data_IF_637890469309
#
_entry.id   IF_637890469309
#
_cell.length_a   1.000
_cell.length_b   1.000
_cell.length_c   1.000
_cell.angle_alpha   90.00
_cell.angle_beta   90.00
_cell.angle_gamma   90.00
#
_symmetry.space_group_name_H-M   'P 1'
#
loop_
_entity.id
_entity.type
_entity.pdbx_description
1 polymer ?
#
# COMPACT_ATOMS: atom_id res chain seq x y z
N UNK A 1 -17.42 0.72 16.90
CA UNK A 1 -16.36 0.59 17.56
C UNK A 1 -15.99 -1.00 17.30
N UNK A 2 -15.01 -1.13 16.58
CA UNK A 2 -14.51 -2.46 15.52
C UNK A 2 -13.37 -2.53 16.26
N UNK A 3 -12.63 -2.93 17.22
CA UNK A 3 -11.64 -3.51 18.12
C UNK A 3 -10.86 -4.50 17.06
N UNK A 4 -9.93 -4.09 16.21
CA UNK A 4 -9.18 -5.21 15.40
C UNK A 4 -7.35 -5.08 16.01
N UNK A 5 -8.34 -6.15 16.84
CA UNK A 5 -7.31 -6.87 17.97
C UNK A 5 -6.58 -7.66 16.70
N UNK A 6 -4.99 -7.04 15.99
CA UNK A 6 -3.99 -7.50 15.45
C UNK A 6 -3.20 -9.05 16.11
N UNK A 7 -4.01 -9.91 15.61
CA UNK A 7 -3.41 -11.29 15.47
C UNK A 7 -1.77 -11.31 15.76
N UNK A 8 -0.78 -11.13 16.65
CA UNK A 8 0.33 -11.47 16.42
C UNK A 8 0.69 -12.65 16.22
N UNK A 9 1.53 -12.93 15.17
CA UNK A 9 1.93 -14.33 14.65
C UNK A 9 3.25 -14.54 15.42
N UNK A 10 3.13 -15.67 15.53
CA UNK A 10 4.17 -16.08 16.71
C UNK A 10 5.58 -15.23 15.83
N UNK A 11 6.74 -15.18 16.14
CA UNK A 11 8.36 -14.80 15.68
C UNK A 11 7.91 -13.90 15.23
N UNK A 12 7.20 -12.24 15.52
CA UNK A 12 6.40 -11.32 14.92
C UNK A 12 7.28 -10.48 16.45
N UNK A 13 7.87 -9.62 16.23
CA UNK A 13 8.46 -8.34 17.49
C UNK A 13 8.41 -7.31 16.97
N UNK A 14 7.20 -6.29 17.15
CA UNK A 14 7.37 -4.84 16.94
C UNK A 14 8.24 -4.02 17.64
N UNK A 15 8.94 -3.30 16.25
CA UNK A 15 10.06 -2.50 16.27
C UNK A 15 9.97 -1.65 15.37
N UNK A 16 10.49 -0.03 16.27
CA UNK A 16 10.48 1.20 15.58
C UNK A 16 11.66 1.12 14.07
N UNK A 17 10.86 0.60 13.03
CA UNK A 17 12.47 0.72 11.87
C UNK A 17 12.13 1.70 11.32
N UNK A 18 13.10 2.00 10.79
CA UNK A 18 13.02 3.56 9.90
C UNK A 18 12.31 2.86 8.72
N UNK A 19 11.51 3.85 7.95
CA UNK A 19 10.96 3.62 6.91
C UNK A 19 11.42 5.27 5.88
N UNK A 20 11.00 4.70 5.17
CA UNK A 20 11.25 5.69 4.13
C UNK A 20 10.48 7.07 4.29
N UNK A 21 10.55 8.03 3.84
CA UNK A 21 9.68 9.04 4.00
C UNK A 21 8.29 8.58 2.70
N UNK A 22 6.99 8.98 3.08
CA UNK A 22 6.29 8.78 2.02
C UNK A 22 6.24 9.95 0.93
N UNK A 23 6.43 9.10 -0.25
CA UNK A 23 6.23 10.32 -1.51
C UNK A 23 5.24 11.15 -1.31
N UNK A 24 5.14 12.54 -1.95
CA UNK A 24 3.70 13.04 -2.02
C UNK A 24 2.21 12.45 -2.97
N UNK A 25 1.54 12.73 -1.94
CA UNK A 25 0.33 12.39 -3.12
C UNK A 25 0.41 12.68 -4.36
N UNK A 26 -0.33 11.90 -5.40
CA UNK A 26 -0.26 11.62 -6.64
C UNK A 26 -1.54 12.11 -7.25
N UNK A 27 -1.92 12.98 -7.90
CA UNK A 27 -2.95 13.09 -8.71
C UNK A 27 -2.86 12.38 -9.87
N UNK A 28 -4.36 12.32 -10.11
CA UNK A 28 -4.50 11.16 -11.34
C UNK A 28 -6.00 11.79 -11.98
N UNK A 29 -6.18 12.08 -13.49
CA UNK A 29 -7.44 12.41 -13.65
C UNK A 29 -7.53 13.82 -14.52
N UNK A 30 -8.23 14.15 -14.80
CA UNK A 30 -9.98 13.78 -14.98
C UNK A 30 -10.03 12.68 -15.75
N UNK A 31 -10.49 11.41 -14.60
CA UNK A 31 -10.55 10.16 -15.68
C UNK A 31 -11.57 10.34 -16.90
N UNK A 32 -11.22 9.22 -17.99
CA UNK A 32 -12.23 9.33 -19.02
C UNK A 32 -12.31 7.50 -19.29
N UNK A 33 -13.24 7.71 -19.90
CA UNK A 33 -13.67 6.29 -20.83
C UNK A 33 -12.50 5.83 -21.37
N UNK A 34 -11.79 5.86 -21.98
CA UNK A 34 -10.52 6.23 -22.65
C UNK A 34 -9.84 4.93 -21.84
N UNK A 35 -9.82 5.85 -20.48
CA UNK A 35 -8.42 5.32 -19.43
C UNK A 35 -8.91 3.34 -19.08
N UNK A 36 -10.63 3.68 -19.40
CA UNK A 36 -11.26 2.31 -18.83
C UNK A 36 -11.37 1.34 -19.75
N UNK A 37 -11.67 1.40 -20.72
CA UNK A 37 -11.15 0.99 -22.08
C UNK A 37 -9.57 0.93 -22.18
N UNK A 38 -9.03 1.36 -21.78
CA UNK A 38 -7.49 0.60 -22.14
C UNK A 38 -7.29 -0.17 -21.14
N UNK A 39 -7.83 0.27 -19.80
CA UNK A 39 -7.65 -1.06 -18.84
C UNK A 39 -8.24 -2.05 -18.64
N UNK A 40 -9.85 -2.14 -19.27
CA UNK A 40 -10.22 -3.63 -20.18
C UNK A 40 -9.37 -4.51 -21.09
N UNK A 41 -8.46 -3.51 -21.90
CA UNK A 41 -7.96 -3.87 -23.09
C UNK A 41 -6.67 -4.58 -22.44
N UNK A 42 -6.02 -3.91 -21.27
CA UNK A 42 -4.95 -4.83 -20.73
C UNK A 42 -5.24 -5.92 -19.77
N UNK A 43 -6.19 -5.52 -19.30
CA UNK A 43 -6.74 -6.41 -17.90
C UNK A 43 -7.30 -7.96 -18.63
N UNK A 44 -7.90 -7.82 -19.52
CA UNK A 44 -8.45 -9.01 -19.90
C UNK A 44 -10.50 -8.44 -19.18
N UNK A 45 -10.51 -7.93 -18.48
CA UNK A 45 -11.94 -7.40 -18.01
C UNK A 45 -12.75 -6.90 -18.91
N UNK A 46 -13.39 -7.38 -19.76
CA UNK A 46 -14.60 -7.02 -20.78
C UNK A 46 -16.08 -6.37 -20.18
N UNK A 47 -16.53 -6.56 -18.79
CA UNK A 47 -17.58 -6.84 -18.62
C UNK A 47 -18.30 -5.39 -19.59
N UNK A 48 -19.40 -5.52 -19.84
CA UNK A 48 -20.22 -3.70 -20.43
C UNK A 48 -20.11 -3.38 -19.88
N UNK A 49 -20.40 -3.44 -18.35
CA UNK A 49 -20.91 -2.52 -17.15
C UNK A 49 -19.62 -1.05 -17.16
N UNK A 50 -18.22 -1.28 -18.00
CA UNK A 50 -17.43 -0.27 -17.66
C UNK A 50 -17.52 0.41 -18.62
N UNK A 51 -17.78 0.36 -20.15
CA UNK A 51 -17.92 0.75 -21.67
C UNK A 51 -19.79 0.92 -22.09
N UNK A 52 -20.31 0.21 -21.47
CA UNK A 52 -21.42 0.29 -22.40
C UNK A 52 -22.72 0.70 -21.76
N UNK A 53 -22.96 2.05 -21.86
CA UNK A 53 -24.12 2.43 -21.54
C UNK A 53 -25.27 2.50 -21.14
N UNK A 54 -25.38 1.57 -22.47
CA UNK A 54 -26.80 0.85 -22.45
C UNK A 54 -27.12 -0.47 -21.31
N UNK A 55 -26.06 -1.00 -20.90
CA UNK A 55 -25.67 -1.91 -20.16
C UNK A 55 -25.82 -1.38 -18.98
N UNK A 56 -24.50 -0.15 -18.51
CA UNK A 56 -24.59 0.21 -17.12
C UNK A 56 -26.26 0.69 -16.76
N UNK A 57 -26.67 1.74 -17.69
CA UNK A 57 -27.64 2.23 -17.11
C UNK A 57 -29.07 1.19 -17.14
N UNK A 58 -29.04 -0.31 -17.70
CA UNK A 58 -29.95 -1.39 -17.07
C UNK A 58 -29.56 -1.99 -15.86
N UNK A 59 -28.38 -1.97 -15.42
CA UNK A 59 -27.79 -2.59 -14.52
C UNK A 59 -28.25 -1.14 -13.33
N UNK A 60 -28.73 -0.30 -13.67
CA UNK A 60 -29.12 0.68 -12.32
C UNK A 60 -27.89 1.86 -12.46
N UNK A 61 -26.74 2.03 -12.57
CA UNK A 61 -25.84 2.83 -12.73
C UNK A 61 -26.07 4.62 -13.53
N UNK A 62 -25.70 5.53 -13.44
CA UNK A 62 -25.81 6.45 -14.46
C UNK A 62 -24.94 6.18 -15.42
N UNK A 63 -23.87 5.76 -15.37
CA UNK A 63 -23.43 5.68 -16.07
C UNK A 63 -22.29 4.60 -16.26
N UNK A 64 -21.18 3.99 -17.20
CA UNK A 64 -19.99 3.44 -17.10
C UNK A 64 -19.43 3.93 -16.35
N UNK A 65 -18.44 2.91 -15.07
CA UNK A 65 -17.60 3.28 -14.38
C UNK A 65 -16.38 2.40 -14.19
N UNK A 66 -15.46 2.66 -13.88
CA UNK A 66 -14.20 2.53 -13.80
C UNK A 66 -14.43 0.51 -13.84
N UNK A 67 -13.18 0.05 -14.05
CA UNK A 67 -12.74 -1.52 -13.63
C UNK A 67 -12.10 -1.14 -11.94
N UNK A 68 -12.50 -1.84 -10.66
CA UNK A 68 -12.13 -0.94 -9.72
C UNK A 68 -10.57 -1.56 -9.56
N UNK A 69 -10.50 -2.70 -9.79
CA UNK A 69 -8.46 -2.88 -10.12
C UNK A 69 -7.82 -2.18 -10.97
N UNK A 70 -8.27 -0.99 -11.34
CA UNK A 70 -7.41 0.01 -12.08
C UNK A 70 -7.02 0.66 -10.84
N UNK A 71 -8.09 1.21 -10.11
CA UNK A 71 -7.46 1.75 -9.17
C UNK A 71 -6.64 1.59 -7.97
N UNK A 72 -6.24 0.05 -8.14
CA UNK A 72 -5.91 -0.86 -6.96
C UNK A 72 -4.20 -1.07 -7.61
N UNK A 73 -4.40 -0.97 -9.12
CA UNK A 73 -3.31 -0.95 -9.90
C UNK A 73 -2.52 0.21 -9.86
N UNK A 74 -3.46 1.17 -9.58
CA UNK A 74 -2.00 2.62 -9.39
C UNK A 74 -2.09 3.11 -7.94
N UNK A 75 -2.85 2.41 -6.50
CA UNK A 75 -1.93 2.26 -5.97
C UNK A 75 -1.02 1.67 -5.97
N UNK A 76 -1.13 -0.07 -6.53
CA UNK A 76 0.41 -0.74 -6.35
C UNK A 76 1.11 -0.22 -6.84
N UNK A 77 1.04 0.73 -7.99
CA UNK A 77 2.50 1.62 -8.54
C UNK A 77 2.59 2.35 -7.20
N UNK A 78 2.05 3.40 -6.70
CA UNK A 78 2.18 4.07 -5.99
C UNK A 78 3.16 3.47 -4.82
N UNK A 79 2.87 2.51 -4.24
CA UNK A 79 3.55 1.65 -3.18
C UNK A 79 4.77 1.04 -3.59
N UNK A 80 4.74 0.49 -4.71
CA UNK A 80 6.06 0.34 -5.65
C UNK A 80 6.79 0.70 -5.83
N UNK A 81 6.62 2.07 -6.01
CA UNK A 81 7.60 3.36 -6.49
C UNK A 81 8.15 4.06 -4.83
N UNK A 82 7.30 3.11 -3.66
CA UNK A 82 8.15 4.31 -2.65
C UNK A 82 8.96 2.99 -1.89
N UNK A 83 8.45 2.30 -1.91
CA UNK A 83 9.22 0.76 -1.00
C UNK A 83 9.54 -0.40 -1.65
N UNK A 84 9.38 -0.10 -3.24
CA UNK A 84 9.87 -1.01 -4.41
C UNK A 84 9.22 -2.49 -4.73
N UNK A 85 8.81 -2.43 -5.84
CA UNK A 85 8.29 -3.84 -5.93
C UNK A 85 8.85 -5.32 -5.76
N UNK A 86 9.99 -5.48 -5.72
CA UNK A 86 10.34 -6.95 -5.18
C UNK A 86 10.45 -7.00 -3.47
N UNK A 87 10.26 -6.37 -3.20
CA UNK A 87 9.99 -5.82 -1.67
C UNK A 87 8.46 -6.14 -1.13
N UNK A 88 7.39 -6.14 -2.11
CA UNK A 88 5.91 -6.63 -1.48
C UNK A 88 6.07 -8.08 -1.45
N UNK A 89 4.95 -8.20 -0.17
CA UNK A 89 4.85 -9.52 0.82
C UNK A 89 3.25 -10.05 0.56
N UNK A 90 2.48 -8.71 0.75
CA UNK A 90 1.12 -8.79 0.87
C UNK A 90 0.29 -7.53 0.36
N UNK A 91 -0.71 -8.05 -0.76
CA UNK A 91 -1.37 -6.70 -1.06
C UNK A 91 -2.97 -7.08 -0.95
N UNK A 92 -3.63 -6.51 -0.44
CA UNK A 92 -5.09 -6.52 -0.07
C UNK A 92 -5.70 -5.35 -0.19
N UNK A 93 -6.62 -5.64 -0.76
CA UNK A 93 -7.86 -4.14 -1.49
C UNK A 93 -9.44 -4.22 -0.80
N UNK A 94 -9.88 -3.28 -0.72
CA UNK A 94 -11.05 -3.06 -0.69
C UNK A 94 -11.98 -1.73 -1.42
N UNK A 95 -13.08 -2.57 -2.04
CA UNK A 95 -13.64 -1.49 -2.52
C UNK A 95 -14.27 -0.95 -2.04
N UNK A 96 -14.46 0.64 -1.80
CA UNK A 96 -15.70 1.42 -1.73
C UNK A 96 -16.69 2.06 -2.15
N UNK A 97 -16.38 2.59 -3.09
CA UNK A 97 -17.37 3.22 -4.31
C UNK A 97 -16.71 3.41 -5.57
N UNK A 98 -17.38 3.73 -6.25
CA UNK A 98 -17.45 3.52 -7.71
C UNK A 98 -16.21 4.88 -8.28
N UNK A 99 -15.49 4.68 -9.33
CA UNK A 99 -15.14 5.99 -10.36
C UNK A 99 -15.27 6.23 -11.50
N UNK A 100 -16.22 7.39 -11.69
CA UNK A 100 -16.86 7.77 -12.56
C UNK A 100 -15.93 8.45 -13.62
N UNK A 101 -16.31 8.59 -14.93
CA UNK A 101 -15.42 9.74 -15.46
C UNK A 101 -15.69 10.96 -15.66
N UNK A 102 -14.63 12.06 -14.96
CA UNK A 102 -14.56 13.10 -15.11
C UNK A 102 -14.28 13.37 -13.68
N UNK A 103 -13.57 12.28 -13.12
CA UNK A 103 -13.20 12.23 -11.71
C UNK A 103 -11.98 12.47 -11.55
N UNK A 104 -11.22 13.25 -10.77
CA UNK A 104 -9.93 13.52 -10.03
C UNK A 104 -9.53 12.59 -8.81
N UNK A 105 -8.54 11.83 -9.16
CA UNK A 105 -8.29 10.53 -7.95
C UNK A 105 -6.90 11.06 -7.07
N UNK A 106 -7.25 10.87 -6.00
CA UNK A 106 -5.58 11.43 -5.10
C UNK A 106 -5.08 10.32 -4.43
N UNK A 107 -4.25 9.69 -4.60
CA UNK A 107 -3.17 8.28 -4.07
C UNK A 107 -2.36 9.16 -3.31
N UNK A 108 -2.25 7.83 -2.21
CA UNK A 108 -1.84 8.64 -0.79
C UNK A 108 -1.19 7.04 -0.27
N UNK A 109 -0.30 7.17 0.67
CA UNK A 109 -0.43 6.34 1.43
C UNK A 109 0.77 6.88 3.03
N UNK A 110 0.28 6.01 4.27
CA UNK A 110 1.22 5.81 5.02
C UNK A 110 1.18 4.81 5.67
N UNK A 111 3.26 4.58 6.41
CA UNK A 111 3.37 3.47 7.37
C UNK A 111 2.41 3.64 8.26
N UNK A 112 1.94 2.21 8.36
CA UNK A 112 0.80 1.56 9.74
C UNK A 112 1.67 1.06 11.16
N UNK A 113 2.59 0.13 10.95
CA UNK A 113 3.52 -0.22 11.81
C UNK A 113 4.93 -0.92 11.21
N UNK A 114 5.92 -0.96 11.60
CA UNK A 114 7.32 -1.82 11.52
C UNK A 114 7.16 -2.92 12.60
N UNK A 115 8.00 -4.19 11.96
CA UNK A 115 8.48 -5.26 12.77
C UNK A 115 9.61 -5.83 12.14
N UNK A 116 9.97 -7.34 13.12
CA UNK A 116 11.03 -8.09 12.86
C UNK A 116 9.89 -9.67 12.42
N UNK A 117 9.95 -10.27 11.38
CA UNK A 117 10.14 -11.65 11.54
C UNK A 117 11.47 -12.57 11.53
N UNK A 118 11.68 -13.44 12.40
CA UNK A 118 12.39 -14.40 12.26
C UNK A 118 12.06 -16.10 11.94
N UNK A 119 12.79 -16.10 10.84
CA UNK A 119 12.30 -17.76 10.05
C UNK A 119 13.94 -18.00 9.65
N UNK A 120 13.38 -19.45 9.03
CA UNK A 120 15.11 -20.17 9.08
C UNK A 120 15.83 -19.69 8.48
N UNK A 121 15.54 -18.88 7.39
CA UNK A 121 16.42 -17.85 6.38
C UNK A 121 17.27 -16.45 7.07
N UNK A 122 16.82 -16.37 7.89
CA UNK A 122 17.44 -14.89 9.16
C UNK A 122 16.34 -14.34 9.73
N UNK A 123 16.64 -13.21 9.91
CA UNK A 123 15.38 -11.87 10.59
C UNK A 123 14.97 -11.05 9.25
N UNK A 124 13.82 -10.78 9.11
CA UNK A 124 13.94 -10.03 7.78
C UNK A 124 12.43 -8.62 8.56
N UNK A 125 13.18 -7.20 8.41
CA UNK A 125 12.39 -6.10 8.74
C UNK A 125 11.44 -5.91 7.71
N UNK A 126 9.89 -5.36 8.13
CA UNK A 126 8.55 -5.80 6.96
C UNK A 126 7.96 -3.65 8.11
N UNK A 127 7.58 -3.50 6.87
CA UNK A 127 6.56 -2.56 7.36
C UNK A 127 4.92 -2.67 6.32
N UNK A 128 4.07 -2.54 7.83
CA UNK A 128 2.97 -2.35 7.05
C UNK A 128 2.35 -1.22 6.43
N UNK A 129 1.77 -0.55 5.43
CA UNK A 129 1.24 0.56 5.11
C UNK A 129 -0.22 0.34 4.47
N UNK A 130 -0.36 1.40 4.64
CA UNK A 130 -2.19 1.65 4.23
C UNK A 130 -1.95 2.71 3.15
N UNK A 131 -2.72 2.35 2.23
CA UNK A 131 -2.73 3.29 0.86
C UNK A 131 -4.38 3.19 0.56
N UNK A 132 -4.57 5.09 0.05
CA UNK A 132 -5.90 5.18 -0.37
C UNK A 132 -6.38 5.96 -1.43
N UNK A 133 -7.11 5.72 -2.19
CA UNK A 133 -7.38 6.06 -3.86
C UNK A 133 -8.38 7.32 -2.77
N UNK A 134 -8.60 8.38 -3.51
CA UNK A 134 -9.80 9.36 -2.98
C UNK A 134 -9.96 9.87 -4.26
N UNK A 135 -11.19 10.34 -4.45
CA UNK A 135 -12.10 11.08 -5.28
C UNK A 135 -12.15 12.51 -4.94
N UNK A 136 -12.05 13.71 -5.95
CA UNK A 136 -12.32 14.85 -5.99
C UNK A 136 -13.60 15.07 -4.75
N UNK A 137 -14.38 14.23 -4.59
CA UNK A 137 -15.46 14.39 -3.82
C UNK A 137 -15.27 14.22 -1.86
N UNK A 138 -14.66 13.81 -1.54
CA UNK A 138 -13.52 13.21 -0.77
C UNK A 138 -13.62 11.73 -0.22
N UNK A 139 -14.60 10.89 -0.96
CA UNK A 139 -15.02 9.81 -0.85
C UNK A 139 -14.24 8.83 -1.42
N UNK A 140 -13.38 7.76 -0.35
CA UNK A 140 -12.38 7.17 -0.75
C UNK A 140 -13.38 5.97 -1.78
N UNK A 141 -12.48 5.58 -3.04
CA UNK A 141 -12.53 4.52 -3.65
C UNK A 141 -12.43 3.63 -3.48
N UNK A 142 -10.82 3.06 -2.92
CA UNK A 142 -10.16 1.91 -2.80
C UNK A 142 -9.17 2.53 -1.56
N UNK A 143 -9.31 1.40 -0.38
CA UNK A 143 -8.45 0.95 0.34
C UNK A 143 -7.41 0.53 0.32
N UNK A 144 -6.27 0.16 0.35
CA UNK A 144 -5.28 -1.31 0.23
C UNK A 144 -4.68 -1.06 1.47
N UNK A 145 -3.77 -2.36 2.09
CA UNK A 145 -3.11 -2.59 3.07
C UNK A 145 -1.98 -3.69 2.18
N UNK A 146 -0.59 -3.17 2.39
CA UNK A 146 0.37 -4.03 2.11
C UNK A 146 1.65 -4.09 3.12
N UNK A 147 2.37 -4.85 2.85
CA UNK A 147 3.19 -5.80 3.70
C UNK A 147 4.76 -5.35 2.54
N UNK A 148 5.66 -4.30 3.09
CA UNK A 148 6.86 -4.82 2.04
C UNK A 148 8.02 -4.80 2.85
N UNK A 149 9.01 -5.59 2.66
CA UNK A 149 10.43 -5.70 3.37
C UNK A 149 11.14 -4.37 3.41
N UNK A 150 11.25 -4.06 4.08
CA UNK A 150 12.79 -3.13 4.59
C UNK A 150 14.07 -3.37 4.20
N UNK A 151 15.18 -2.50 3.62
CA UNK A 151 16.49 -2.74 3.49
C UNK A 151 17.07 -3.56 4.87
N UNK A 152 17.86 -4.28 4.58
CA UNK A 152 18.47 -4.93 5.68
C UNK A 152 19.64 -3.47 6.98
N UNK A 153 19.82 -2.36 5.85
CA UNK A 153 20.72 -1.70 6.74
C UNK A 153 19.09 -1.01 8.11
N UNK A 154 17.59 -1.28 7.58
CA UNK A 154 17.14 -0.51 8.60
C UNK A 154 16.91 -1.58 9.87
N UNK A 155 16.96 -2.92 9.95
CA UNK A 155 17.77 -3.58 10.87
C UNK A 155 18.68 -2.95 11.70
N UNK A 156 19.83 -3.03 10.81
CA UNK A 156 20.87 -2.40 11.71
C UNK A 156 21.23 -1.07 12.60
N UNK A 157 20.12 -0.08 11.62
CA UNK A 157 19.69 0.98 12.55
C UNK A 157 19.09 0.84 13.61
N UNK A 158 17.94 -0.21 14.03
CA UNK A 158 17.17 -0.45 15.08
C UNK A 158 17.81 -1.44 16.58
N UNK A 159 19.42 -2.30 16.11
CA UNK A 159 20.25 -2.82 16.55
C UNK A 159 20.52 -1.83 17.90
N UNK A 160 20.08 -1.59 18.86
CA UNK A 160 21.23 -0.78 20.02
C UNK A 160 22.75 -1.53 20.44
N UNK A 161 23.25 -0.28 19.70
CA UNK A 161 25.10 -0.40 19.24
C UNK A 161 24.80 -1.58 20.66
N UNK A 162 25.89 -2.58 20.75
CA UNK A 162 26.53 -3.12 21.96
C UNK A 162 27.67 -1.94 22.52
N UNK A 163 27.09 -1.54 23.17
CA UNK A 163 28.47 -0.31 23.99
C UNK A 163 29.39 -1.07 24.26
N UNK A 164 30.50 -0.32 23.90
CA UNK A 164 31.91 -1.00 23.61
C UNK A 164 31.98 -0.54 25.16
N UNK A 165 32.35 -1.32 26.37
CA UNK A 165 32.62 -1.43 27.60
C UNK A 165 33.75 -0.89 27.71
N UNK A 166 33.77 0.27 28.52
CA UNK A 166 35.44 1.07 28.69
C UNK A 166 36.36 -0.03 29.48
N UNK A 167 37.13 -0.11 28.87
CA UNK A 167 38.61 -0.26 29.41
C UNK A 167 38.64 0.13 30.66
N UNK A 168 38.32 -1.23 31.76
CA UNK A 168 39.04 -0.61 33.34
C UNK A 168 40.42 -0.58 33.25
N UNK A 169 40.91 0.75 33.31
CA UNK A 169 42.00 0.82 33.37
C UNK A 169 42.79 0.20 35.17
N UNK A 170 43.32 -1.15 35.31
CA UNK A 170 43.83 -1.42 36.63
C UNK A 170 45.12 -0.51 36.94
N UNK A 171 45.28 0.21 37.93
CA UNK A 171 46.07 1.24 37.99
C UNK A 171 46.99 0.24 39.02
N UNK A 172 48.04 -0.18 38.66
CA UNK A 172 48.87 -1.03 39.73
C UNK A 172 49.73 0.17 40.84
N UNK A 173 49.46 -0.28 41.95
CA UNK A 173 50.28 0.74 42.73
C UNK A 173 50.52 0.08 44.03
#
# INVERSE_FOLDING_TARGET
MSDTTATTRPGTTEVGLPVPAAPPARVHGPVTRTDFVRYQGASGDMNPIHHDEVFARAAGFPSPFSVGMWQASLLGTYATDWLGGRNVRDFRIRFLAQVWPGDTLTLGGAPLRTYVIEGADGREGRVDVELTCRRQTGDTAVTAWATFVLPEAALDAATPGTGERPATTEEQG
#
